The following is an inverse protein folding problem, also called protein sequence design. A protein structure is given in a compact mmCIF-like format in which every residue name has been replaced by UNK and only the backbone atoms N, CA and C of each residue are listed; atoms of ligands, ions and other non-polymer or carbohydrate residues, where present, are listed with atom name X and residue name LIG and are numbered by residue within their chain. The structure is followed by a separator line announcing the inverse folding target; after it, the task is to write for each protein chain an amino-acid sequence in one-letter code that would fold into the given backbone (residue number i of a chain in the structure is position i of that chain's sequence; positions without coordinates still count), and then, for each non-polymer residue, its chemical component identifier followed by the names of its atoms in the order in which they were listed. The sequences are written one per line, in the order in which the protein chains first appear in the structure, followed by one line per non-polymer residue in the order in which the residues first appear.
data_IF_165018486913
#
_entry.id   IF_165018486913
#
_cell.length_a   1.000
_cell.length_b   1.000
_cell.length_c   1.000
_cell.angle_alpha   90.00
_cell.angle_beta   90.00
_cell.angle_gamma   90.00
#
_symmetry.space_group_name_H-M   'P 1'
#
loop_
_entity.id
_entity.type
_entity.pdbx_description
1 polymer ?
#
# COMPACT_ATOMS: atom_id res chain seq x y z
N UNK A 1 16.78 4.27 16.29
CA UNK A 1 15.96 3.87 15.03
C UNK A 1 14.32 4.24 15.15
N UNK A 2 13.63 4.97 14.45
CA UNK A 2 12.23 5.39 14.46
C UNK A 2 11.53 4.70 13.17
N UNK A 3 10.53 3.95 13.59
CA UNK A 3 9.61 3.67 12.72
C UNK A 3 9.45 4.69 11.72
N UNK A 4 8.62 4.45 9.88
CA UNK A 4 8.65 4.97 9.19
C UNK A 4 7.35 4.78 8.57
N UNK A 5 6.81 5.67 8.02
CA UNK A 5 5.23 5.54 7.15
C UNK A 5 5.42 6.52 6.22
N UNK A 6 4.60 6.15 5.01
CA UNK A 6 4.29 7.36 4.50
C UNK A 6 3.81 8.87 4.15
N UNK A 7 4.12 9.76 3.87
CA UNK A 7 3.76 11.22 4.19
C UNK A 7 2.25 11.48 3.71
N UNK A 8 1.56 11.03 2.71
CA UNK A 8 0.20 11.09 2.33
C UNK A 8 -0.10 9.81 1.56
N UNK A 9 -1.60 9.35 1.22
CA UNK A 9 -1.70 8.47 0.78
C UNK A 9 -1.47 8.57 -0.82
N UNK A 10 -0.74 7.21 -1.26
CA UNK A 10 -0.19 7.12 -3.40
C UNK A 10 -1.24 5.81 -3.38
N UNK A 11 -1.23 6.05 -4.50
CA UNK A 11 -2.41 5.26 -5.47
C UNK A 11 -1.92 5.17 -7.08
N UNK A 12 -1.79 3.64 -7.02
CA UNK A 12 -0.89 2.84 -8.41
C UNK A 12 -2.06 1.80 -8.58
N UNK A 13 -2.38 2.32 -10.28
CA UNK A 13 -2.99 1.55 -10.85
C UNK A 13 -2.24 0.94 -12.03
N UNK A 14 -2.74 -0.64 -11.97
CA UNK A 14 -1.82 -1.05 -13.21
C UNK A 14 -2.46 -2.72 -13.40
N UNK A 15 -1.75 -3.58 -13.81
CA UNK A 15 -2.18 -5.14 -14.64
C UNK A 15 -1.35 -5.97 -13.92
N UNK A 16 -2.25 -6.98 -12.90
CA UNK A 16 -1.46 -7.84 -12.26
C UNK A 16 -0.92 -9.16 -13.07
N UNK A 17 0.19 -9.32 -13.20
CA UNK A 17 1.24 -10.19 -13.94
C UNK A 17 0.67 -11.23 -14.30
N UNK A 18 0.40 -11.95 -13.28
CA UNK A 18 -0.60 -13.31 -13.69
C UNK A 18 -1.83 -13.38 -13.47
N UNK A 19 -2.65 -12.49 -13.04
CA UNK A 19 -3.75 -12.68 -13.65
C UNK A 19 -4.18 -12.03 -14.47
N UNK A 20 -3.64 -11.18 -15.19
CA UNK A 20 -4.08 -10.22 -16.38
C UNK A 20 -4.95 -9.33 -15.67
N UNK A 21 -5.42 -8.70 -14.92
CA UNK A 21 -6.45 -8.24 -14.30
C UNK A 21 -6.20 -6.78 -13.88
N UNK A 22 -7.25 -6.00 -14.31
CA UNK A 22 -6.72 -4.58 -13.61
C UNK A 22 -7.05 -4.23 -12.09
N UNK A 23 -6.19 -3.74 -11.27
CA UNK A 23 -5.61 -3.70 -9.82
C UNK A 23 -5.50 -2.24 -9.50
N UNK A 24 -6.09 -1.62 -8.47
CA UNK A 24 -5.64 -0.34 -8.19
C UNK A 24 -5.32 -0.81 -6.71
N UNK A 25 -4.52 -0.71 -6.48
CA UNK A 25 -3.41 -0.56 -5.00
C UNK A 25 -3.13 0.86 -4.10
N UNK A 26 -3.70 1.02 -2.98
CA UNK A 26 -3.52 2.33 -2.08
C UNK A 26 -2.76 1.85 -0.88
N UNK A 27 -1.44 2.66 -1.22
CA UNK A 27 -0.92 2.95 0.20
C UNK A 27 -1.69 4.34 1.19
N UNK A 28 -1.34 3.72 2.70
CA UNK A 28 -1.97 4.66 3.78
C UNK A 28 -0.79 4.59 4.24
N UNK A 29 -0.72 6.36 5.36
CA UNK A 29 -0.12 6.33 6.09
C UNK A 29 -0.87 5.82 7.78
N UNK A 30 -0.03 4.88 8.22
CA UNK A 30 -0.07 4.93 9.49
C UNK A 30 0.61 4.76 10.76
N UNK A 31 -0.31 4.63 11.84
CA UNK A 31 0.99 5.25 13.08
C UNK A 31 1.51 4.05 13.37
N UNK A 32 2.54 4.71 14.36
CA UNK A 32 3.53 3.76 14.63
C UNK A 32 3.06 1.80 15.36
N UNK A 33 3.95 0.90 15.32
CA UNK A 33 3.64 0.10 15.87
C UNK A 33 2.36 -1.06 14.73
N UNK A 34 1.69 -0.27 13.85
CA UNK A 34 0.99 -0.62 13.10
C UNK A 34 1.89 -1.89 12.28
N UNK A 35 3.07 -1.61 11.90
CA UNK A 35 3.25 -2.70 10.94
C UNK A 35 3.20 -2.90 9.75
N UNK A 36 3.35 -3.32 8.48
CA UNK A 36 3.04 -3.88 7.07
C UNK A 36 1.60 -4.64 7.15
N UNK A 37 0.49 -4.30 6.72
CA UNK A 37 -0.99 -4.98 6.67
C UNK A 37 -1.41 -4.76 5.03
N UNK A 38 -1.77 -5.84 4.47
CA UNK A 38 -2.42 -5.92 3.37
C UNK A 38 -3.93 -5.67 3.48
N UNK A 39 -4.67 -5.27 2.89
CA UNK A 39 -6.05 -5.21 3.24
C UNK A 39 -6.67 -5.27 1.87
N UNK A 40 -8.26 -5.99 1.65
CA UNK A 40 -8.81 -6.16 0.22
C UNK A 40 -9.94 -5.31 0.33
#
# INVERSE_FOLDING_TARGET
MKERTIRKRIDFKGIGLHSGQESTVVVEPAEEGTGIIFHK
#
